data_IF_946886931646
#
_entry.id   IF_946886931646
#
_cell.length_a   1.000
_cell.length_b   1.000
_cell.length_c   1.000
_cell.angle_alpha   90.00
_cell.angle_beta   90.00
_cell.angle_gamma   90.00
#
_symmetry.space_group_name_H-M   'P 1'
#
loop_
_entity.id
_entity.type
_entity.pdbx_description
1 polymer ?
#
# COMPACT_ATOMS: atom_id res chain seq x y z
N UNK A 1 -38.72 -61.40 -23.51
CA UNK A 1 -38.28 -61.25 -24.90
C UNK A 1 -37.91 -59.89 -25.02
N UNK A 2 -36.89 -59.30 -25.31
CA UNK A 2 -34.92 -59.74 -24.99
C UNK A 2 -34.19 -58.71 -24.56
N UNK A 3 -33.51 -58.91 -24.14
CA UNK A 3 -32.11 -58.24 -23.52
C UNK A 3 -31.23 -57.42 -24.43
N UNK A 4 -31.27 -56.12 -24.28
CA UNK A 4 -29.86 -55.23 -25.11
C UNK A 4 -28.72 -54.52 -24.26
N UNK A 5 -28.28 -55.09 -22.97
CA UNK A 5 -27.18 -54.45 -22.84
C UNK A 5 -26.09 -54.32 -24.28
N UNK A 6 -25.13 -52.97 -23.81
CA UNK A 6 -23.78 -52.70 -24.23
C UNK A 6 -23.88 -51.75 -25.01
N UNK A 7 -23.08 -50.79 -24.43
CA UNK A 7 -21.63 -50.48 -23.61
C UNK A 7 -21.60 -49.10 -22.87
N UNK A 8 -20.95 -49.11 -22.21
CA UNK A 8 -20.44 -47.94 -21.38
C UNK A 8 -18.79 -48.09 -22.17
N UNK A 9 -18.34 -46.32 -22.64
CA UNK A 9 -17.21 -46.17 -22.67
C UNK A 9 -16.58 -45.51 -21.11
N UNK A 10 -16.26 -46.43 -20.88
CA UNK A 10 -15.58 -46.20 -19.25
C UNK A 10 -14.29 -44.95 -19.64
N UNK A 11 -15.20 -43.66 -19.68
CA UNK A 11 -14.22 -42.36 -19.70
C UNK A 11 -13.08 -41.98 -18.40
N UNK A 12 -12.04 -42.73 -18.03
CA UNK A 12 -11.81 -42.22 -16.30
C UNK A 12 -11.25 -40.56 -16.90
N UNK A 13 -11.42 -39.51 -17.21
CA UNK A 13 -10.85 -38.55 -16.91
C UNK A 13 -10.56 -38.05 -15.69
N UNK A 14 -9.32 -38.37 -15.01
CA UNK A 14 -8.14 -37.73 -13.99
C UNK A 14 -7.79 -36.48 -14.84
N UNK A 15 -8.47 -35.51 -14.03
CA UNK A 15 -7.94 -34.06 -14.86
C UNK A 15 -8.20 -33.19 -13.39
N UNK A 16 -7.29 -33.24 -12.25
CA UNK A 16 -7.24 -31.96 -11.47
C UNK A 16 -6.92 -31.09 -12.08
N UNK A 17 -7.97 -30.14 -12.01
CA UNK A 17 -7.48 -28.80 -12.44
C UNK A 17 -8.61 -27.64 -11.86
N UNK A 18 -7.61 -26.76 -11.05
CA UNK A 18 -8.16 -26.18 -9.07
C UNK A 18 -9.82 -25.83 -9.35
N UNK A 19 -9.83 -26.29 -8.47
CA UNK A 19 -11.22 -25.55 -7.95
C UNK A 19 -10.57 -24.03 -7.85
N UNK A 20 -11.01 -23.34 -8.00
CA UNK A 20 -9.99 -21.85 -8.06
C UNK A 20 -9.65 -21.45 -6.57
N UNK A 21 -8.77 -21.98 -6.45
CA UNK A 21 -7.83 -21.26 -4.83
C UNK A 21 -8.54 -19.57 -5.72
N UNK A 22 -9.48 -19.21 -4.79
CA UNK A 22 -9.64 -18.03 -4.58
C UNK A 22 -8.93 -17.16 -4.16
N UNK A 23 -7.62 -17.14 -4.75
CA UNK A 23 -6.40 -16.53 -4.16
C UNK A 23 -6.84 -15.51 -3.47
N UNK A 24 -6.95 -14.68 -2.67
CA UNK A 24 -6.91 -13.91 -1.55
C UNK A 24 -5.74 -13.45 -2.78
N UNK A 25 -6.49 -12.46 -3.55
CA UNK A 25 -6.14 -11.35 -4.40
C UNK A 25 -5.38 -10.49 -2.91
N UNK A 26 -4.20 -10.95 -2.78
CA UNK A 26 -3.39 -9.52 -1.66
C UNK A 26 -3.53 -8.43 -3.12
N UNK A 27 -4.40 -7.53 -2.46
CA UNK A 27 -4.15 -6.27 -3.66
C UNK A 27 -3.15 -5.63 -2.81
N UNK A 28 -2.33 -5.39 -4.43
CA UNK A 28 -0.86 -4.33 -4.14
C UNK A 28 -2.00 -3.01 -4.52
N UNK A 29 -1.86 -2.54 -2.58
CA UNK A 29 -1.77 -1.64 -2.29
C UNK A 29 -0.82 -0.32 -3.01
N UNK A 30 -0.96 0.94 -3.55
CA UNK A 30 -0.06 1.85 -3.67
C UNK A 30 0.79 1.90 -2.73
N UNK A 31 2.45 0.87 -2.65
CA UNK A 31 3.44 1.32 -1.45
C UNK A 31 3.60 2.93 -1.28
N UNK A 32 3.42 3.71 -2.04
CA UNK A 32 3.82 5.10 -1.81
C UNK A 32 2.41 6.01 -1.07
N UNK A 33 1.46 5.39 -1.49
CA UNK A 33 0.12 5.72 -1.16
C UNK A 33 -0.17 5.34 0.56
N UNK A 34 0.33 4.07 0.71
CA UNK A 34 0.63 3.63 2.11
C UNK A 34 1.67 3.97 3.15
N UNK A 35 2.76 4.15 2.51
CA UNK A 35 4.02 5.03 2.97
C UNK A 35 3.38 6.35 3.75
N UNK A 36 2.83 7.17 2.82
CA UNK A 36 2.60 8.37 3.13
C UNK A 36 1.51 8.45 4.27
N UNK A 37 0.39 7.73 4.28
CA UNK A 37 -0.83 7.53 5.05
C UNK A 37 -0.20 7.35 6.23
N UNK A 38 1.29 6.18 6.68
CA UNK A 38 1.77 5.57 7.40
C UNK A 38 2.27 6.93 8.21
N UNK A 39 2.69 7.74 7.45
CA UNK A 39 3.82 9.09 8.50
C UNK A 39 2.76 9.83 8.23
N UNK A 40 1.37 10.67 7.77
CA UNK A 40 1.28 11.24 8.37
C UNK A 40 0.14 11.24 9.28
N UNK A 41 -0.24 9.72 9.88
CA UNK A 41 -1.06 9.15 10.80
C UNK A 41 0.02 9.39 12.22
N UNK A 42 1.59 8.79 12.33
CA UNK A 42 2.65 8.92 12.58
C UNK A 42 2.76 10.62 12.85
N UNK A 43 2.85 11.75 12.38
CA UNK A 43 2.87 13.06 12.38
C UNK A 43 1.37 13.44 13.49
N UNK A 44 0.66 13.01 12.98
CA UNK A 44 -1.06 13.48 13.48
C UNK A 44 -1.07 13.20 15.19
N UNK A 45 -0.20 11.59 15.21
CA UNK A 45 -0.20 11.27 16.86
C UNK A 45 0.71 11.95 17.54
N UNK A 46 1.99 12.36 16.58
CA UNK A 46 2.78 12.97 17.49
C UNK A 46 2.48 14.51 18.37
N UNK A 47 1.63 14.99 17.15
CA UNK A 47 0.99 16.28 17.53
C UNK A 47 -0.01 16.41 18.95
N UNK A 48 -1.10 15.16 18.61
CA UNK A 48 -1.73 14.78 19.90
C UNK A 48 -1.16 14.27 21.13
N UNK A 49 -0.17 14.05 21.15
CA UNK A 49 1.07 13.56 22.23
C UNK A 49 1.44 15.10 22.70
N UNK A 50 1.74 16.01 22.06
CA UNK A 50 2.66 16.75 22.28
C UNK A 50 1.32 17.55 23.27
N UNK A 51 0.29 17.99 22.43
CA UNK A 51 -1.03 18.52 23.55
C UNK A 51 -1.52 17.61 24.69
N UNK A 52 -1.61 16.50 24.53
CA UNK A 52 -1.70 15.57 25.46
C UNK A 52 -0.57 14.80 26.10
N UNK A 53 0.23 15.38 27.43
CA UNK A 53 1.16 14.54 27.99
C UNK A 53 0.42 13.32 28.82
N UNK A 54 1.03 12.26 28.35
CA UNK A 54 1.02 11.22 29.26
C UNK A 54 -0.27 10.81 28.21
N UNK A 55 -0.88 10.46 27.58
CA UNK A 55 -1.81 10.05 26.92
C UNK A 55 -1.47 8.57 26.88
N UNK A 56 -2.51 7.61 26.78
CA UNK A 56 -2.56 5.95 27.37
C UNK A 56 -2.17 5.43 25.83
N UNK A 57 -2.35 4.35 25.54
CA UNK A 57 -2.19 4.09 24.48
C UNK A 57 -3.67 3.77 23.93
N UNK A 58 -4.95 3.55 24.22
CA UNK A 58 -5.96 3.00 24.10
C UNK A 58 -6.54 5.04 23.70
N UNK A 59 -6.35 5.65 24.62
CA UNK A 59 -6.73 7.19 23.80
C UNK A 59 -5.93 7.57 22.34
N UNK A 60 -5.12 7.03 22.57
CA UNK A 60 -4.30 6.94 20.99
C UNK A 60 -4.64 6.12 19.53
N UNK A 61 -5.49 4.55 20.14
CA UNK A 61 -6.10 4.41 19.51
C UNK A 61 -7.58 4.43 18.46
N UNK A 62 -8.48 5.44 20.07
CA UNK A 62 -9.24 6.26 19.79
C UNK A 62 -9.43 7.21 18.63
N UNK A 63 -7.75 7.87 19.01
CA UNK A 63 -7.82 9.45 18.24
C UNK A 63 -7.65 9.05 16.82
N UNK A 64 -6.72 7.64 16.60
CA UNK A 64 -6.45 7.21 14.95
C UNK A 64 -8.00 6.75 14.26
N UNK A 65 -8.74 6.44 15.11
CA UNK A 65 -9.69 5.85 14.57
C UNK A 65 -11.01 6.49 14.50
N UNK A 66 -11.01 7.90 15.24
CA UNK A 66 -12.05 8.74 15.04
C UNK A 66 -11.72 9.88 13.72
N UNK A 67 -10.11 10.33 13.43
CA UNK A 67 -9.52 10.74 12.32
C UNK A 67 -9.03 10.03 11.37
N UNK A 68 -9.05 8.60 11.46
CA UNK A 68 -8.56 7.74 10.39
C UNK A 68 -8.63 8.67 8.90
N UNK A 69 -10.21 8.41 8.35
CA UNK A 69 -10.68 9.52 7.27
C UNK A 69 -10.27 10.53 6.75
N UNK A 70 -9.92 11.48 7.86
CA UNK A 70 -9.73 13.15 7.48
C UNK A 70 -7.96 12.84 7.27
N UNK A 71 -7.08 12.04 7.87
CA UNK A 71 -6.03 11.53 7.32
C UNK A 71 -5.91 11.36 6.19
N UNK A 72 -6.03 10.12 6.28
CA UNK A 72 -6.13 9.52 4.68
C UNK A 72 -6.83 10.27 3.54
N UNK A 73 -7.47 11.72 3.86
CA UNK A 73 -8.20 12.16 2.87
C UNK A 73 -7.31 13.50 2.48
N UNK A 74 -6.84 13.69 3.26
CA UNK A 74 -5.60 15.07 3.28
C UNK A 74 -4.38 14.35 2.99
N UNK A 75 -3.81 13.13 3.33
CA UNK A 75 -2.82 12.60 2.76
C UNK A 75 -2.75 12.57 1.32
N UNK A 76 -4.02 12.60 0.48
CA UNK A 76 -4.25 12.15 -0.62
C UNK A 76 -4.12 13.41 -1.05
N UNK A 77 -4.85 14.04 -0.43
CA UNK A 77 -4.97 15.99 -1.39
C UNK A 77 -3.68 16.57 -1.30
N UNK A 78 -3.08 15.96 -0.04
CA UNK A 78 -1.06 16.41 -0.15
C UNK A 78 -0.45 16.13 -1.29
N UNK A 79 -0.89 14.95 -1.58
CA UNK A 79 0.21 14.10 -2.57
C UNK A 79 -0.43 14.23 -4.33
N UNK A 80 -1.81 14.88 -4.31
CA UNK A 80 -1.82 15.76 -5.16
C UNK A 80 -1.92 17.56 -5.17
N UNK A 81 -1.54 17.89 -4.69
CA UNK A 81 -1.42 18.82 -4.57
C UNK A 81 0.39 19.58 -4.55
N UNK A 82 0.75 18.21 -4.22
CA UNK A 82 2.67 18.70 -4.21
C UNK A 82 3.04 18.75 -5.77
N UNK A 83 2.31 17.89 -6.48
CA UNK A 83 2.73 17.89 -8.01
C UNK A 83 2.44 19.23 -8.68
N UNK A 84 2.17 20.73 -8.38
CA UNK A 84 2.42 22.00 -8.32
C UNK A 84 4.22 22.48 -8.20
N UNK A 85 5.35 21.49 -8.15
CA UNK A 85 6.19 21.69 -7.79
C UNK A 85 7.13 21.12 -9.05
N UNK A 86 6.88 21.41 -10.37
CA UNK A 86 7.63 21.10 -11.31
C UNK A 86 9.44 21.69 -11.24
N UNK A 87 10.43 20.81 -11.35
CA UNK A 87 11.83 21.40 -11.64
C UNK A 87 12.69 22.85 -10.90
N UNK A 88 13.46 22.46 -10.52
CA UNK A 88 14.17 22.77 -10.18
C UNK A 88 15.29 22.10 -11.05
N UNK A 89 15.52 23.08 -12.24
CA UNK A 89 16.85 22.68 -12.93
C UNK A 89 17.96 21.99 -12.09
N UNK A 90 18.53 21.18 -13.16
CA UNK A 90 20.41 20.92 -12.69
C UNK A 90 21.24 21.98 -12.70
N UNK A 91 21.12 23.00 -11.37
CA UNK A 91 22.41 23.55 -10.90
C UNK A 91 23.23 22.90 -10.96
N UNK A 92 24.09 22.41 -12.24
CA UNK A 92 25.54 21.43 -11.67
C UNK A 92 26.75 22.69 -11.68
N UNK A 93 26.88 22.87 -10.09
CA UNK A 93 27.96 23.51 -10.08
C UNK A 93 29.54 22.42 -11.02
N UNK A 94 29.94 23.15 -11.25
CA UNK A 94 30.69 23.24 -12.91
C UNK A 94 32.13 23.06 -11.84
N UNK A 95 32.48 22.33 -10.91
CA UNK A 95 33.41 22.15 -10.01
C UNK A 95 34.49 21.30 -10.43
N UNK A 96 35.33 21.88 -11.30
CA UNK A 96 36.31 20.89 -11.94
C UNK A 96 37.10 21.20 -10.97
N UNK A 97 37.58 20.05 -9.79
CA UNK A 97 38.41 19.35 -8.70
C UNK A 97 39.53 19.20 -9.60
N UNK A 98 40.50 20.07 -10.11
CA UNK A 98 41.81 19.81 -10.84
C UNK A 98 42.34 18.91 -9.88
N UNK A 99 43.03 18.19 -9.99
CA UNK A 99 43.80 16.72 -8.86
C UNK A 99 45.00 17.86 -8.26
N UNK A 100 45.20 17.25 -6.99
CA UNK A 100 46.36 17.01 -5.79
C UNK A 100 47.55 17.28 -6.57
N UNK A 101 48.73 16.65 -6.09
CA UNK A 101 49.52 17.63 -4.98
C UNK A 101 50.92 18.36 -4.81
N UNK A 102 51.18 18.95 -3.86
CA UNK A 102 52.76 19.07 -3.99
C UNK A 102 53.31 20.12 -3.12
#
# INVERSE_FOLDING_TARGET
>A
MGVGRQGMPAGRARGRAGGSMEGNHCKLYDENLVRNIMISTGLSILEFMKENRGVNPTDICDFVEMNADTIIWNTIEDMNSSGEYEETEDDEPDDEFDGLPG
#
